data_IF_383698018654
#
_entry.id   IF_383698018654
#
_cell.length_a   1.000
_cell.length_b   1.000
_cell.length_c   1.000
_cell.angle_alpha   90.00
_cell.angle_beta   90.00
_cell.angle_gamma   90.00
#
_symmetry.space_group_name_H-M   'P 1'
#
loop_
_entity.id
_entity.type
_entity.pdbx_description
1 polymer ?
#
# COMPACT_ATOMS: atom_id res chain seq x y z
N UNK A 1 16.41 -6.98 40.01
CA UNK A 1 16.24 -5.39 39.19
C UNK A 1 16.66 -5.89 37.80
N UNK A 2 15.71 -5.46 36.69
CA UNK A 2 16.38 -4.97 35.32
C UNK A 2 16.59 -3.38 35.81
N UNK A 3 17.98 -3.92 35.29
CA UNK A 3 19.28 -2.68 35.29
C UNK A 3 18.59 -2.03 34.12
N UNK A 4 17.87 -0.07 34.55
CA UNK A 4 17.51 0.87 33.89
C UNK A 4 18.59 0.66 32.59
N UNK A 5 18.32 0.92 30.67
CA UNK A 5 18.91 0.99 30.36
C UNK A 5 19.56 2.05 30.12
N UNK A 6 20.87 2.45 29.84
CA UNK A 6 21.56 3.77 29.59
C UNK A 6 21.00 4.28 28.18
N UNK A 7 21.59 5.81 28.57
CA UNK A 7 21.08 6.85 27.27
C UNK A 7 21.98 6.32 26.09
N UNK A 8 23.25 5.84 26.04
CA UNK A 8 24.00 5.43 25.24
C UNK A 8 23.70 3.74 24.46
N UNK A 9 23.21 2.76 25.46
CA UNK A 9 22.69 1.56 24.98
C UNK A 9 21.33 2.00 24.05
N UNK A 10 20.78 3.15 24.66
CA UNK A 10 19.32 3.76 23.80
C UNK A 10 19.77 3.64 22.00
N UNK A 11 20.66 4.45 22.56
CA UNK A 11 20.98 5.07 21.04
C UNK A 11 22.02 4.42 20.18
N UNK A 12 22.55 3.20 20.41
CA UNK A 12 23.14 1.88 19.88
C UNK A 12 21.79 1.16 19.48
N UNK A 13 20.88 1.10 20.31
CA UNK A 13 19.63 0.16 19.88
C UNK A 13 19.19 0.46 19.07
N UNK A 14 18.45 2.01 18.74
CA UNK A 14 17.67 2.79 17.64
C UNK A 14 18.46 2.75 16.69
N UNK A 15 19.21 3.18 16.47
CA UNK A 15 20.64 3.22 15.21
C UNK A 15 20.51 1.78 14.67
N UNK A 16 21.01 0.99 15.45
CA UNK A 16 20.46 -0.45 14.88
C UNK A 16 18.88 -0.64 14.71
N UNK A 17 17.62 -0.25 15.08
CA UNK A 17 16.48 -0.68 14.93
C UNK A 17 16.39 0.42 13.06
N UNK A 18 16.61 1.42 12.93
CA UNK A 18 16.72 2.16 11.91
C UNK A 18 17.87 1.64 11.10
N UNK A 19 18.50 1.48 10.82
CA UNK A 19 19.52 0.63 10.03
C UNK A 19 18.40 -0.81 9.67
N UNK A 20 18.01 -2.00 10.66
CA UNK A 20 17.36 -2.45 9.53
C UNK A 20 16.17 -2.67 9.02
N UNK A 21 14.98 -1.87 9.52
CA UNK A 21 13.69 -0.96 9.04
C UNK A 21 13.40 0.14 8.95
N UNK A 22 14.52 1.20 9.44
CA UNK A 22 14.25 2.89 9.38
C UNK A 22 13.15 3.30 9.87
N UNK A 23 12.91 2.58 10.88
CA UNK A 23 11.88 3.29 12.13
C UNK A 23 12.46 4.23 12.52
N UNK A 24 12.18 5.48 12.75
CA UNK A 24 12.72 6.71 13.88
C UNK A 24 12.04 6.73 14.87
N UNK A 25 12.75 6.18 16.46
CA UNK A 25 12.40 6.58 17.73
C UNK A 25 13.10 7.74 17.97
N UNK A 26 12.01 8.68 18.73
CA UNK A 26 12.25 9.51 19.29
C UNK A 26 13.29 9.28 20.94
N UNK A 27 13.79 10.22 21.22
CA UNK A 27 14.39 10.28 22.83
C UNK A 27 13.68 9.89 23.48
N UNK A 28 12.23 10.18 23.54
CA UNK A 28 11.33 10.20 24.64
C UNK A 28 10.63 8.67 24.74
N UNK A 29 10.99 7.97 23.78
CA UNK A 29 10.77 6.14 23.04
C UNK A 29 10.95 4.79 24.26
N UNK A 30 12.34 5.35 24.98
CA UNK A 30 13.38 4.56 25.34
C UNK A 30 12.14 3.47 26.23
N UNK A 31 11.28 4.00 27.07
CA UNK A 31 10.29 3.27 27.64
C UNK A 31 10.24 1.58 26.62
N UNK A 32 9.83 2.14 25.36
CA UNK A 32 9.15 1.58 24.26
C UNK A 32 10.00 0.28 23.68
N UNK A 33 11.59 1.03 23.81
CA UNK A 33 12.54 -0.78 23.40
C UNK A 33 12.47 -1.39 24.84
N UNK A 34 12.42 -0.99 26.44
CA UNK A 34 12.53 -1.62 27.55
C UNK A 34 11.15 -2.69 27.40
N UNK A 35 10.07 -1.95 26.92
CA UNK A 35 9.02 -2.87 27.07
C UNK A 35 8.63 -3.72 26.04
N UNK A 36 9.49 -3.60 25.17
CA UNK A 36 9.55 -4.94 23.96
C UNK A 36 11.00 -5.72 23.87
N UNK A 37 11.93 -5.24 24.31
CA UNK A 37 13.11 -5.93 24.09
C UNK A 37 13.06 -7.00 25.18
N UNK A 38 13.15 -6.09 26.40
CA UNK A 38 13.38 -6.72 28.01
C UNK A 38 13.02 -8.60 27.91
N UNK A 39 11.57 -9.29 27.32
CA UNK A 39 10.80 -10.15 27.99
C UNK A 39 11.91 -11.37 26.60
N UNK A 40 12.71 -10.49 25.70
CA UNK A 40 13.51 -11.39 25.18
C UNK A 40 14.70 -11.04 25.22
N UNK A 41 15.32 -10.36 25.51
CA UNK A 41 16.77 -10.20 26.22
C UNK A 41 17.92 -11.92 25.94
N UNK A 42 17.01 -12.83 26.75
CA UNK A 42 17.75 -14.22 26.65
C UNK A 42 17.73 -15.00 25.40
N UNK A 43 17.00 -14.27 24.45
CA UNK A 43 16.75 -14.64 23.30
C UNK A 43 17.92 -14.18 22.10
N UNK A 44 18.45 -13.05 22.54
CA UNK A 44 19.69 -12.85 21.69
C UNK A 44 21.08 -13.20 22.98
N UNK A 45 21.13 -14.14 24.02
CA UNK A 45 21.77 -14.27 24.64
C UNK A 45 22.33 -13.14 25.70
N UNK A 46 21.68 -12.75 25.96
CA UNK A 46 22.22 -11.41 26.93
C UNK A 46 21.22 -11.11 27.69
N UNK A 47 21.73 -10.87 29.21
CA UNK A 47 21.19 -10.30 30.39
C UNK A 47 20.32 -9.11 30.62
N UNK A 48 20.88 -8.42 30.06
CA UNK A 48 20.63 -6.85 30.24
C UNK A 48 20.81 -5.82 28.74
N UNK A 49 20.47 -4.60 28.47
CA UNK A 49 20.53 -4.02 27.60
C UNK A 49 22.29 -3.20 27.05
N UNK A 50 22.83 -3.41 28.30
CA UNK A 50 24.36 -2.96 27.57
C UNK A 50 24.71 -4.56 26.95
N UNK A 51 24.45 -5.47 27.39
CA UNK A 51 25.56 -6.67 26.36
C UNK A 51 25.03 -6.72 25.30
N UNK A 52 23.54 -6.11 25.21
CA UNK A 52 22.77 -6.17 23.81
C UNK A 52 23.30 -5.11 22.79
N UNK A 53 23.08 -3.90 23.23
CA UNK A 53 23.76 -2.78 22.56
C UNK A 53 25.59 -3.17 22.42
N UNK A 54 26.43 -3.52 23.19
CA UNK A 54 27.52 -4.05 23.09
C UNK A 54 27.51 -5.06 21.79
N UNK A 55 27.21 -5.98 21.44
CA UNK A 55 26.64 -7.12 20.63
C UNK A 55 26.19 -6.09 19.37
N UNK A 56 25.55 -5.49 19.45
CA UNK A 56 24.56 -4.78 18.21
C UNK A 56 26.11 -3.84 17.60
N UNK A 57 26.59 -3.12 18.05
CA UNK A 57 28.32 -2.19 18.02
C UNK A 57 29.27 -3.23 17.26
N UNK A 58 29.30 -4.63 17.96
CA UNK A 58 30.60 -5.22 17.30
C UNK A 58 30.20 -5.65 16.23
N UNK A 59 28.90 -5.19 15.66
CA UNK A 59 28.08 -6.65 14.39
C UNK A 59 27.98 -7.69 14.62
N UNK A 60 28.13 -7.84 15.97
CA UNK A 60 28.04 -9.76 16.85
C UNK A 60 26.19 -10.14 16.42
N UNK A 61 25.97 -9.88 15.01
CA UNK A 61 24.57 -10.27 14.71
C UNK A 61 24.30 -11.05 13.70
N UNK A 62 23.27 -12.15 13.73
CA UNK A 62 23.07 -13.20 12.91
C UNK A 62 21.67 -12.65 12.40
N UNK A 63 21.24 -13.56 11.35
CA UNK A 63 20.10 -13.30 10.65
C UNK A 63 18.83 -13.35 11.48
N UNK A 64 18.78 -14.60 12.16
CA UNK A 64 17.65 -14.62 13.32
C UNK A 64 18.24 -13.59 14.60
N UNK A 65 18.99 -12.69 14.71
CA UNK A 65 19.36 -11.80 15.83
C UNK A 65 18.25 -10.55 15.14
N UNK A 66 18.37 -10.27 13.53
CA UNK A 66 17.40 -9.99 13.17
C UNK A 66 16.21 -9.45 12.78
N UNK A 67 15.64 -10.81 12.48
CA UNK A 67 14.98 -11.29 12.59
C UNK A 67 13.74 -11.14 13.92
N UNK A 68 14.41 -11.64 15.03
CA UNK A 68 13.54 -10.91 16.18
C UNK A 68 13.56 -9.70 16.59
N UNK A 69 14.52 -8.90 16.03
CA UNK A 69 14.71 -7.63 16.76
C UNK A 69 13.67 -6.97 15.67
N UNK A 70 13.50 -6.92 14.39
CA UNK A 70 12.00 -7.14 13.52
C UNK A 70 10.91 -7.21 14.12
N UNK A 71 10.43 -7.95 14.57
CA UNK A 71 9.43 -8.85 14.95
C UNK A 71 9.35 -8.24 16.28
N UNK A 72 9.90 -7.60 17.20
CA UNK A 72 9.82 -7.39 18.16
C UNK A 72 9.44 -5.76 18.52
N UNK A 73 10.53 -4.93 17.38
CA UNK A 73 10.02 -3.53 16.97
C UNK A 73 8.85 -2.65 15.79
N UNK A 74 8.65 -3.76 15.32
CA UNK A 74 7.61 -3.42 14.61
C UNK A 74 6.36 -3.31 14.95
N UNK A 75 5.08 -2.60 14.60
CA UNK A 75 3.89 -2.33 15.12
C UNK A 75 2.98 -2.83 14.84
N UNK A 76 2.04 -4.41 14.79
CA UNK A 76 1.53 -4.58 13.95
C UNK A 76 -0.03 -4.43 13.93
N UNK A 77 -0.62 -3.18 14.68
CA UNK A 77 -1.60 -2.74 14.72
C UNK A 77 -2.87 -2.94 13.20
N UNK A 78 -3.19 -3.69 13.32
CA UNK A 78 -4.29 -3.51 12.15
C UNK A 78 -5.73 -4.09 12.45
N UNK A 79 -7.05 -4.17 12.10
CA UNK A 79 -8.19 -4.45 12.07
C UNK A 79 -8.79 -4.66 10.23
N UNK A 80 -9.90 -5.39 10.24
CA UNK A 80 -10.79 -5.57 9.51
C UNK A 80 -11.40 -3.87 8.66
N UNK A 81 -11.61 -3.76 7.41
CA UNK A 81 -11.98 -2.39 7.04
C UNK A 81 -11.65 -1.30 7.74
N UNK A 82 -10.28 -1.17 8.39
CA UNK A 82 -9.87 0.00 9.53
C UNK A 82 -10.13 1.38 8.42
N UNK A 83 -10.62 1.95 9.76
CA UNK A 83 -11.13 3.42 9.17
C UNK A 83 -12.11 3.72 7.79
N UNK A 84 -12.54 2.49 7.36
CA UNK A 84 -13.80 2.33 6.84
C UNK A 84 -14.05 2.81 5.56
N UNK A 85 -14.12 4.17 5.29
CA UNK A 85 -14.15 5.07 3.94
C UNK A 85 -13.12 4.74 2.71
N UNK A 86 -12.15 4.17 2.96
CA UNK A 86 -10.71 3.89 2.03
C UNK A 86 -11.51 2.55 1.44
N UNK A 87 -12.18 1.29 2.03
CA UNK A 87 -13.09 0.17 1.51
C UNK A 87 -14.25 0.51 0.62
N UNK A 88 -14.79 1.75 1.05
CA UNK A 88 -16.29 2.13 0.29
C UNK A 88 -15.33 3.19 -0.74
N UNK A 89 -14.75 3.54 -1.00
CA UNK A 89 -14.25 4.47 -2.32
C UNK A 89 -13.65 3.58 -3.03
N UNK A 90 -12.63 2.08 -2.43
CA UNK A 90 -12.06 0.73 -3.23
C UNK A 90 -13.45 0.10 -4.01
N UNK A 91 -14.72 0.53 -3.20
CA UNK A 91 -15.75 -1.08 -3.57
C UNK A 91 -16.07 0.31 -4.48
N UNK A 92 -16.49 1.39 -4.50
CA UNK A 92 -17.42 1.73 -5.51
C UNK A 92 -16.80 2.84 -6.76
N UNK A 93 -15.46 3.79 -6.96
CA UNK A 93 -15.04 4.08 -7.40
C UNK A 93 -13.61 3.48 -7.97
N UNK A 94 -13.13 2.53 -7.60
CA UNK A 94 -11.72 1.82 -7.88
C UNK A 94 -12.36 0.85 -8.07
N UNK A 95 -12.75 0.18 -8.09
CA UNK A 95 -13.26 -1.23 -8.46
C UNK A 95 -13.91 -1.32 -9.64
N UNK A 96 -14.87 -0.77 -10.07
CA UNK A 96 -15.68 -0.29 -11.67
C UNK A 96 -14.46 0.10 -12.30
N UNK A 97 -13.65 0.65 -12.34
CA UNK A 97 -12.09 0.78 -13.24
C UNK A 97 -11.58 -0.39 -13.40
N UNK A 98 -11.51 -0.98 -12.63
CA UNK A 98 -10.99 -2.50 -12.24
C UNK A 98 -11.28 -3.80 -13.10
N UNK A 99 -12.77 -3.58 -12.97
CA UNK A 99 -13.87 -4.59 -13.65
C UNK A 99 -13.58 -4.07 -15.26
N UNK A 100 -13.69 -3.48 -15.62
CA UNK A 100 -13.12 -2.43 -16.76
C UNK A 100 -11.35 -3.22 -17.29
N UNK A 101 -10.82 -2.60 -16.58
CA UNK A 101 -9.41 -3.10 -17.03
C UNK A 101 -9.48 -4.63 -17.33
N UNK A 102 -10.21 -5.18 -16.54
CA UNK A 102 -10.10 -6.82 -16.76
C UNK A 102 -10.60 -7.13 -17.69
N UNK A 103 -11.52 -6.61 -18.23
CA UNK A 103 -12.01 -6.80 -19.65
C UNK A 103 -11.21 -6.42 -20.79
N UNK A 104 -11.01 -5.43 -20.66
CA UNK A 104 -9.84 -4.79 -22.12
C UNK A 104 -8.35 -5.65 -22.04
N UNK A 105 -8.19 -6.16 -20.85
CA UNK A 105 -6.65 -6.81 -20.97
C UNK A 105 -7.14 -8.42 -21.28
N UNK A 106 -8.30 -8.97 -20.92
CA UNK A 106 -8.76 -10.44 -22.00
C UNK A 106 -8.96 -9.97 -23.15
N UNK A 107 -9.58 -9.18 -23.65
CA UNK A 107 -9.48 -9.13 -25.31
C UNK A 107 -8.33 -9.01 -25.78
N UNK A 108 -7.18 -7.72 -25.05
CA UNK A 108 -6.00 -7.76 -25.53
C UNK A 108 -4.43 -9.27 -25.56
N UNK A 109 -5.14 -10.17 -24.71
CA UNK A 109 -4.42 -11.20 -24.04
C UNK A 109 -4.72 -12.12 -23.49
N UNK A 110 -5.85 -12.61 -24.36
CA UNK A 110 -6.74 -13.94 -23.79
C UNK A 110 -5.39 -15.34 -23.46
N UNK A 111 -4.41 -15.56 -24.02
CA UNK A 111 -3.23 -16.31 -24.02
C UNK A 111 -2.82 -15.80 -22.88
N UNK A 112 -2.42 -14.45 -21.85
CA UNK A 112 -1.78 -14.22 -20.92
C UNK A 112 -2.46 -15.07 -19.41
N UNK A 113 -1.62 -15.95 -19.07
CA UNK A 113 -1.71 -17.07 -17.61
C UNK A 113 -1.38 -15.28 -16.66
N UNK A 114 -2.74 -16.03 -15.86
CA UNK A 114 -2.41 -15.34 -14.22
C UNK A 114 -3.44 -14.24 -14.35
N UNK A 115 -3.20 -13.31 -12.73
CA UNK A 115 -4.54 -12.00 -12.86
C UNK A 115 -4.38 -11.08 -13.53
N UNK A 116 -5.33 -10.70 -13.92
CA UNK A 116 -5.65 -9.54 -15.12
C UNK A 116 -5.12 -8.12 -14.47
N UNK A 117 -5.98 -8.33 -12.92
CA UNK A 117 -5.45 -6.77 -12.74
C UNK A 117 -4.61 -7.46 -10.70
N UNK A 118 -3.63 -6.73 -10.79
CA UNK A 118 -3.22 -6.46 -9.57
C UNK A 118 -2.28 -5.31 -8.97
N UNK A 119 -2.82 -5.83 -7.29
CA UNK A 119 -3.00 -4.86 -6.21
C UNK A 119 -1.97 -5.52 -4.90
N UNK A 120 -1.64 -4.24 -4.39
CA UNK A 120 -0.71 -4.56 -3.24
C UNK A 120 -1.22 -3.59 -2.11
N UNK A 121 -1.02 -4.77 -0.96
CA UNK A 121 -0.91 -4.54 0.43
C UNK A 121 0.43 -4.21 1.23
N UNK A 122 0.57 -3.16 1.06
CA UNK A 122 2.04 -2.85 1.86
C UNK A 122 1.64 -2.78 3.50
N UNK A 123 2.69 -3.31 4.00
CA UNK A 123 2.70 -3.58 5.57
C UNK A 123 1.18 -4.33 6.01
N UNK A 124 1.20 -5.25 5.32
CA UNK A 124 -0.05 -6.22 5.73
C UNK A 124 -0.18 -6.99 6.68
N UNK A 125 0.74 -6.73 7.69
CA UNK A 125 0.20 -6.86 8.96
C UNK A 125 -0.23 -8.87 9.53
N UNK A 126 -0.93 -8.75 10.16
CA UNK A 126 -1.47 -10.46 10.25
C UNK A 126 -2.87 -10.42 9.28
N UNK A 127 -2.85 -9.53 8.11
CA UNK A 127 -3.80 -9.93 6.39
C UNK A 127 -4.98 -9.30 6.63
N UNK A 128 -5.42 -8.89 7.81
CA UNK A 128 -6.77 -8.20 7.47
C UNK A 128 -7.33 -7.18 6.62
N UNK A 129 -5.96 -6.29 5.64
CA UNK A 129 -6.18 -5.16 4.86
C UNK A 129 -6.45 -6.88 3.54
N UNK A 130 -5.37 -6.95 3.20
CA UNK A 130 -5.60 -7.65 2.01
C UNK A 130 -6.71 -8.82 1.93
N UNK A 131 -6.72 -9.29 2.87
CA UNK A 131 -8.12 -10.09 2.92
C UNK A 131 -9.58 -9.43 2.77
N UNK A 132 -9.85 -7.92 3.43
CA UNK A 132 -10.65 -7.12 3.51
C UNK A 132 -10.45 -6.71 2.27
N UNK A 133 -9.59 -6.34 1.19
CA UNK A 133 -9.64 -6.10 -0.26
C UNK A 133 -10.39 -7.38 -1.01
N UNK A 134 -9.85 -8.31 -0.36
CA UNK A 134 -10.50 -9.70 -1.26
C UNK A 134 -11.99 -9.93 -1.16
N UNK A 135 -12.66 -9.79 0.11
CA UNK A 135 -14.08 -9.33 0.71
C UNK A 135 -14.79 -8.68 -0.78
N UNK A 136 -14.28 -7.89 -0.71
CA UNK A 136 -14.73 -6.50 -1.64
C UNK A 136 -14.73 -7.00 -2.87
N UNK A 137 -13.47 -7.38 -3.58
CA UNK A 137 -13.80 -7.72 -4.89
C UNK A 137 -14.42 -9.59 -5.20
N UNK A 138 -14.46 -10.10 -4.38
CA UNK A 138 -15.95 -11.37 -3.83
C UNK A 138 -17.18 -10.36 -3.69
N UNK A 139 -17.18 -9.49 -3.37
CA UNK A 139 -19.35 -9.06 -3.45
C UNK A 139 -19.01 -8.58 -4.90
N UNK A 140 -18.19 -7.35 -5.32
CA UNK A 140 -18.35 -6.78 -6.64
C UNK A 140 -18.37 -8.18 -7.85
N UNK A 141 -17.41 -8.65 -8.06
CA UNK A 141 -17.46 -10.00 -9.02
C UNK A 141 -18.84 -10.45 -9.11
N UNK A 142 -19.51 -11.52 -7.51
CA UNK A 142 -20.95 -11.93 -7.58
C UNK A 142 -21.90 -10.72 -7.86
N UNK A 143 -22.02 -9.54 -7.81
CA UNK A 143 -22.93 -8.91 -8.22
C UNK A 143 -22.87 -8.23 -9.43
N UNK A 144 -21.60 -8.29 -9.58
CA UNK A 144 -21.22 -7.38 -11.26
C UNK A 144 -20.72 -7.61 -12.36
N UNK A 145 -20.36 -8.87 -11.91
CA UNK A 145 -19.53 -9.72 -12.76
C UNK A 145 -19.65 -9.79 -14.17
N UNK A 146 -20.99 -10.15 -14.21
CA UNK A 146 -21.91 -10.70 -15.38
C UNK A 146 -21.21 -11.63 -16.51
N UNK A 147 -20.22 -12.62 -15.20
CA UNK A 147 -20.11 -13.55 -16.12
C UNK A 147 -18.44 -13.16 -17.23
N UNK A 148 -17.95 -11.56 -17.01
CA UNK A 148 -17.48 -11.39 -17.94
C UNK A 148 -15.91 -11.59 -16.77
N UNK A 149 -16.05 -11.46 -15.49
CA UNK A 149 -15.05 -11.59 -14.51
C UNK A 149 -15.04 -12.32 -13.34
N UNK A 150 -13.57 -13.01 -13.19
CA UNK A 150 -13.95 -14.01 -11.99
C UNK A 150 -12.61 -13.48 -10.96
N UNK A 151 -13.18 -14.29 -9.82
CA UNK A 151 -11.94 -14.15 -8.56
C UNK A 151 -10.36 -13.94 -9.20
N UNK A 152 -10.46 -15.19 -10.32
CA UNK A 152 -9.12 -15.31 -10.74
C UNK A 152 -8.34 -14.38 -11.54
N UNK A 153 -9.31 -13.46 -12.20
CA UNK A 153 -8.86 -12.19 -12.71
C UNK A 153 -8.16 -10.97 -12.08
N UNK A 154 -8.02 -11.46 -10.71
CA UNK A 154 -7.44 -10.30 -9.31
C UNK A 154 -6.56 -11.09 -8.90
N UNK A 155 -5.51 -10.36 -8.37
CA UNK A 155 -4.12 -11.31 -7.53
C UNK A 155 -3.87 -9.98 -6.34
N UNK A 156 -3.73 -10.24 -5.25
CA UNK A 156 -3.47 -9.36 -4.30
C UNK A 156 -2.12 -9.96 -3.88
N UNK A 157 -1.38 -8.87 -3.42
CA UNK A 157 0.15 -9.27 -3.00
C UNK A 157 -0.21 -8.72 -1.45
N UNK A 158 0.38 -9.33 -0.23
CA UNK A 158 0.23 -8.68 0.87
C UNK A 158 1.76 -8.50 1.30
N UNK A 159 2.80 -7.58 1.90
CA UNK A 159 4.41 -7.62 2.60
C UNK A 159 3.90 -7.00 3.72
N UNK A 160 5.16 -7.43 4.18
CA UNK A 160 5.51 -6.90 5.75
C UNK A 160 7.22 -7.86 5.93
N UNK A 161 7.84 -6.79 6.92
CA UNK A 161 9.31 -6.97 7.03
C UNK A 161 9.06 -8.15 8.18
N UNK A 162 7.79 -8.19 9.02
CA UNK A 162 7.98 -9.61 9.96
C UNK A 162 7.52 -10.80 9.38
N UNK A 163 8.02 -11.46 9.27
CA UNK A 163 7.98 -13.11 9.53
C UNK A 163 6.53 -13.97 9.99
N UNK A 164 6.58 -13.29 11.10
CA UNK A 164 5.77 -14.18 12.60
C UNK A 164 4.38 -13.41 11.94
N UNK A 165 3.85 -12.03 11.46
CA UNK A 165 2.87 -11.59 11.08
C UNK A 165 2.21 -12.15 10.30
N UNK A 166 3.20 -12.58 8.79
CA UNK A 166 3.14 -12.69 7.91
C UNK A 166 2.41 -14.27 7.71
N UNK A 167 3.21 -14.95 8.68
CA UNK A 167 3.37 -16.67 8.95
C UNK A 167 1.46 -16.86 9.08
N UNK A 168 0.87 -15.88 10.76
CA UNK A 168 -0.62 -15.11 10.68
C UNK A 168 -1.65 -15.36 9.78
N UNK A 169 -1.11 -14.04 8.85
CA UNK A 169 -1.36 -13.84 7.86
C UNK A 169 -1.99 -15.07 6.65
N UNK A 170 -0.98 -15.83 6.19
CA UNK A 170 -0.71 -17.40 5.42
C UNK A 170 -1.94 -17.84 6.19
N UNK A 171 -1.61 -18.59 7.82
CA UNK A 171 -2.24 -19.05 8.30
C UNK A 171 -4.10 -19.07 7.97
N UNK A 172 -4.31 -17.42 8.28
CA UNK A 172 -5.56 -16.81 7.83
C UNK A 172 -6.74 -17.51 8.76
N UNK A 173 -5.91 -17.12 10.06
CA UNK A 173 -7.19 -17.90 11.15
C UNK A 173 -7.02 -17.09 12.50
N UNK A 174 -7.88 -16.27 12.76
CA UNK A 174 -8.63 -15.51 14.12
C UNK A 174 -9.06 -15.85 14.86
N UNK A 175 -9.19 -15.14 16.28
CA UNK A 175 -9.51 -15.39 17.22
C UNK A 175 -11.13 -14.21 17.38
N UNK A 176 -12.27 -15.00 18.06
CA UNK A 176 -12.85 -13.92 18.30
C UNK A 176 -13.54 -12.48 18.17
N UNK A 177 -12.44 -12.05 19.01
CA UNK A 177 -11.78 -10.41 19.51
C UNK A 177 -11.54 -9.97 18.62
N UNK A 178 -10.61 -10.90 17.71
CA UNK A 178 -9.91 -10.11 15.92
C UNK A 178 -10.84 -10.04 14.91
N UNK A 179 -12.20 -11.21 14.78
CA UNK A 179 -12.77 -10.91 13.65
C UNK A 179 -14.15 -9.78 14.33
N UNK A 180 -14.20 -9.61 15.57
CA UNK A 180 -14.92 -8.95 15.73
C UNK A 180 -14.75 -7.04 15.61
N UNK A 181 -13.64 -7.00 15.60
CA UNK A 181 -12.97 -5.45 15.04
C UNK A 181 -13.19 -5.34 13.70
N UNK A 182 -14.30 -4.74 13.12
CA UNK A 182 -14.90 -4.49 11.83
C UNK A 182 -15.20 -5.36 11.15
N UNK A 183 -15.55 -6.77 11.18
CA UNK A 183 -16.53 -7.27 10.10
C UNK A 183 -18.12 -7.58 11.36
N UNK A 184 -18.93 -7.59 10.31
CA UNK A 184 -19.89 -8.05 10.19
C UNK A 184 -20.54 -9.47 10.73
N UNK A 185 -21.82 -9.43 11.38
CA UNK A 185 -21.98 -11.08 11.49
C UNK A 185 -22.19 -11.68 10.18
N UNK A 186 -22.79 -10.67 9.18
CA UNK A 186 -23.23 -11.41 7.97
C UNK A 186 -21.84 -11.72 7.15
N UNK A 187 -20.72 -10.91 7.20
CA UNK A 187 -19.41 -10.98 6.79
C UNK A 187 -19.07 -12.18 7.46
N UNK A 188 -19.20 -12.07 8.73
CA UNK A 188 -18.40 -13.39 9.47
C UNK A 188 -18.78 -14.70 8.82
N UNK A 189 -20.18 -14.48 8.84
CA UNK A 189 -20.90 -15.98 8.15
C UNK A 189 -20.51 -16.26 6.35
N UNK A 190 -20.19 -15.10 5.69
CA UNK A 190 -20.12 -15.35 3.95
C UNK A 190 -18.69 -15.75 4.05
N UNK A 191 -17.49 -15.39 4.65
CA UNK A 191 -16.19 -15.44 4.13
C UNK A 191 -15.60 -16.24 5.35
N UNK A 192 -15.73 -17.25 6.53
CA UNK A 192 -15.46 -17.36 7.47
C UNK A 192 -15.66 -18.84 7.76
N UNK A 193 -14.73 -19.97 7.97
CA UNK A 193 -15.16 -21.02 8.49
C UNK A 193 -14.98 -20.92 9.64
N UNK A 194 -16.18 -21.16 10.49
CA UNK A 194 -15.92 -21.07 12.16
C UNK A 194 -15.55 -23.14 12.69
N UNK A 195 -14.35 -22.77 13.37
CA UNK A 195 -13.55 -24.15 13.95
C UNK A 195 -13.14 -23.91 15.40
N UNK A 196 -13.86 -24.65 16.01
CA UNK A 196 -14.43 -24.01 17.34
C UNK A 196 -14.46 -22.18 17.93
N UNK A 197 -13.28 -21.98 18.40
CA UNK A 197 -13.36 -20.72 19.05
C UNK A 197 -12.99 -19.51 17.63
N UNK A 198 -11.54 -20.44 16.74
CA UNK A 198 -11.37 -19.88 15.62
C UNK A 198 -12.72 -19.46 14.12
N UNK A 199 -11.90 -18.55 13.54
CA UNK A 199 -12.65 -18.30 12.24
C UNK A 199 -11.48 -18.23 11.57
N UNK A 200 -11.52 -19.02 10.59
CA UNK A 200 -10.61 -19.27 9.04
C UNK A 200 -10.99 -18.59 7.75
N UNK A 201 -10.32 -17.70 7.49
CA UNK A 201 -10.77 -17.34 6.08
C UNK A 201 -11.03 -17.95 4.89
N UNK A 202 -11.76 -18.25 4.38
CA UNK A 202 -12.16 -18.63 2.65
C UNK A 202 -11.36 -19.04 2.08
N UNK A 203 -11.43 -20.34 1.22
CA UNK A 203 -10.11 -20.61 0.43
C UNK A 203 -10.36 -19.68 -0.87
N UNK A 204 -11.91 -18.84 -1.08
CA UNK A 204 -12.05 -18.32 -2.61
C UNK A 204 -11.24 -16.99 -2.25
N UNK A 205 -11.40 -16.32 -0.96
CA UNK A 205 -10.62 -15.21 -0.53
C UNK A 205 -9.13 -15.40 -0.77
N UNK A 206 -8.42 -16.30 -0.34
CA UNK A 206 -7.63 -16.29 -0.05
C UNK A 206 -6.63 -17.08 -1.32
N UNK A 207 -7.30 -17.94 -2.05
CA UNK A 207 -6.58 -18.31 -3.14
C UNK A 207 -6.35 -16.76 -4.23
N UNK A 208 -6.31 -15.82 -4.56
CA UNK A 208 -6.38 -14.47 -4.41
C UNK A 208 -5.29 -13.61 -4.00
N UNK A 209 -4.41 -14.38 -2.76
CA UNK A 209 -3.49 -13.62 -2.26
C UNK A 209 -2.01 -14.08 -2.04
N UNK A 210 -1.32 -13.47 -2.20
CA UNK A 210 -0.12 -14.06 -2.21
C UNK A 210 0.62 -13.14 -0.62
N UNK A 211 1.32 -14.13 0.23
CA UNK A 211 2.04 -13.20 0.99
C UNK A 211 3.29 -13.47 0.55
N UNK A 212 4.28 -12.56 1.02
CA UNK A 212 5.50 -11.99 0.96
C UNK A 212 6.87 -11.35 1.75
N UNK A 213 7.96 -11.78 1.91
CA UNK A 213 8.48 -11.01 3.07
C UNK A 213 8.88 -9.99 2.34
N UNK A 214 8.64 -8.65 2.97
CA UNK A 214 9.77 -7.36 2.01
C UNK A 214 9.64 -6.47 2.81
N UNK A 215 11.29 -5.35 2.33
CA UNK A 215 11.44 -4.33 3.80
C UNK A 215 11.26 -3.54 2.53
N UNK A 216 9.74 -2.52 3.16
CA UNK A 216 9.73 -1.46 1.76
C UNK A 216 10.60 0.04 1.51
N UNK A 217 11.80 -0.40 2.72
CA UNK A 217 13.16 0.66 1.89
C UNK A 217 13.91 -0.13 1.26
N UNK A 218 13.47 -1.43 0.49
CA UNK A 218 14.27 -2.12 -0.05
C UNK A 218 13.93 -1.53 -1.96
N UNK A 219 14.87 -1.92 -2.72
CA UNK A 219 14.48 -1.68 -4.16
C UNK A 219 13.14 -2.06 -4.52
N UNK A 220 11.91 -1.82 -5.24
CA UNK A 220 11.11 -2.68 -5.37
C UNK A 220 11.49 -3.10 -6.74
N UNK A 221 12.16 -3.32 -7.68
CA UNK A 221 12.56 -3.76 -8.83
C UNK A 221 11.88 -5.09 -9.38
N UNK A 222 12.09 -5.95 -8.22
CA UNK A 222 11.63 -7.10 -8.47
C UNK A 222 9.88 -7.53 -7.83
N UNK A 223 9.45 -6.42 -7.40
CA UNK A 223 7.74 -6.76 -7.11
C UNK A 223 6.87 -6.13 -7.86
N UNK A 224 7.11 -5.94 -8.89
CA UNK A 224 6.35 -6.44 -10.61
C UNK A 224 5.66 -5.15 -9.90
N UNK A 225 4.30 -4.89 -11.05
CA UNK A 225 3.95 -3.92 -11.28
C UNK A 225 2.41 -3.78 -10.61
N UNK A 226 1.46 -3.01 -10.49
CA UNK A 226 -0.02 -2.75 -9.33
C UNK A 226 -1.17 -2.10 -10.18
N UNK A 227 -2.08 -2.31 -10.30
CA UNK A 227 -3.02 -1.56 -10.97
C UNK A 227 -3.45 -0.88 -9.88
N UNK A 228 -3.68 -0.98 -8.23
CA UNK A 228 -4.38 -0.46 -6.95
C UNK A 228 -3.19 -1.03 -5.97
N UNK A 229 -2.35 -0.11 -5.18
CA UNK A 229 -2.05 0.03 -4.24
C UNK A 229 -2.24 0.54 -2.93
N UNK A 230 -2.27 -0.77 -1.56
CA UNK A 230 -3.01 0.75 -0.18
C UNK A 230 -1.01 0.46 0.11
N UNK A 231 -0.95 1.53 1.01
CA UNK A 231 0.13 2.35 1.13
C UNK A 231 -0.35 2.75 2.64
N UNK A 232 -1.02 2.14 3.62
CA UNK A 232 -1.54 2.65 4.51
C UNK A 232 -1.01 2.54 6.19
N UNK A 233 -0.67 3.58 6.90
CA UNK A 233 -0.41 3.38 8.14
C UNK A 233 1.26 3.37 8.37
N UNK A 234 1.85 3.02 7.73
CA UNK A 234 3.14 2.78 7.16
C UNK A 234 4.28 3.81 7.54
N UNK A 235 3.81 4.84 6.50
CA UNK A 235 5.09 5.94 6.21
C UNK A 235 5.13 6.86 7.43
N UNK A 236 4.08 6.53 8.26
CA UNK A 236 4.57 7.54 9.88
C UNK A 236 5.82 7.13 10.00
N UNK A 237 5.65 5.87 10.19
CA UNK A 237 7.13 5.72 10.97
C UNK A 237 8.68 6.01 10.55
N UNK A 238 8.53 7.41 9.37
CA UNK A 238 9.95 7.10 8.25
C UNK A 238 10.15 8.36 8.01
N UNK A 239 11.43 9.00 8.19
CA UNK A 239 11.80 10.06 7.86
C UNK A 239 11.28 10.69 6.62
N UNK A 240 10.83 11.99 6.09
CA UNK A 240 10.70 12.62 5.11
C UNK A 240 11.45 12.00 3.53
N UNK A 241 12.61 12.52 4.15
CA UNK A 241 13.38 12.03 2.62
C UNK A 241 13.64 10.58 2.49
N UNK A 242 13.48 9.07 3.32
CA UNK A 242 12.70 7.83 3.54
C UNK A 242 11.39 8.11 2.47
N UNK A 243 10.30 9.13 3.24
CA UNK A 243 9.08 9.04 2.17
C UNK A 243 9.27 9.16 1.34
N UNK A 244 9.88 10.23 0.68
CA UNK A 244 10.08 10.59 -0.53
C UNK A 244 10.44 9.43 -1.90
N UNK A 245 11.76 8.84 -1.19
CA UNK A 245 12.44 7.47 -1.76
C UNK A 245 11.44 6.79 -1.81
N UNK A 246 10.17 6.22 -1.12
CA UNK A 246 9.42 5.16 -0.86
C UNK A 246 8.42 5.50 -2.04
N UNK A 247 7.85 7.24 -1.95
CA UNK A 247 6.87 7.23 -2.41
C UNK A 247 6.61 7.21 -4.10
N UNK A 248 8.59 7.81 -4.46
CA UNK A 248 9.16 7.52 -5.82
C UNK A 248 8.93 5.82 -6.27
N UNK A 249 9.51 5.16 -5.52
CA UNK A 249 9.31 3.66 -5.77
C UNK A 249 7.77 3.28 -6.04
N UNK A 250 7.16 3.55 -5.14
CA UNK A 250 5.30 3.19 -5.55
C UNK A 250 5.14 4.24 -6.90
N UNK A 251 5.03 5.19 -6.98
CA UNK A 251 4.71 5.54 -8.23
C UNK A 251 5.41 5.01 -9.06
N UNK A 252 6.89 4.35 -9.30
CA UNK A 252 7.59 3.62 -10.53
C UNK A 252 6.69 2.29 -10.66
N UNK A 253 6.12 1.83 -9.51
CA UNK A 253 5.88 0.24 -9.47
C UNK A 253 3.95 0.13 -9.79
N UNK A 254 3.54 1.16 -10.06
CA UNK A 254 1.96 1.84 -10.06
C UNK A 254 1.74 1.84 -11.81
N UNK A 255 0.88 0.76 -12.03
CA UNK A 255 0.40 1.03 -13.41
C UNK A 255 -0.03 2.52 -13.85
N UNK A 256 0.20 2.80 -15.16
CA UNK A 256 -0.61 4.13 -15.66
C UNK A 256 -2.26 3.90 -15.50
N UNK A 257 -2.42 5.16 -15.24
CA UNK A 257 -3.93 5.33 -14.41
C UNK A 257 -4.21 4.26 -12.88
N UNK A 258 -2.79 3.68 -12.78
CA UNK A 258 -2.90 3.41 -11.43
C UNK A 258 -3.43 4.14 -10.05
N UNK A 259 -4.18 3.44 -8.70
CA UNK A 259 -4.30 3.98 -7.24
C UNK A 259 -3.57 3.98 -6.38
N UNK A 260 -3.05 4.94 -5.75
CA UNK A 260 -2.28 4.57 -4.55
C UNK A 260 -3.24 5.41 -3.36
N UNK A 261 -3.29 4.26 -2.31
CA UNK A 261 -4.67 4.84 -0.98
C UNK A 261 -3.47 4.43 0.08
N UNK A 262 -3.08 5.99 0.63
CA UNK A 262 -2.37 6.14 2.21
C UNK A 262 -3.61 6.17 3.37
N UNK A 263 -2.58 6.03 4.57
CA UNK A 263 -3.97 5.97 5.89
C UNK A 263 -4.42 7.75 5.35
N UNK A 264 -5.33 7.21 6.96
CA UNK A 264 -6.24 8.78 7.33
C UNK A 264 -5.32 9.73 7.52
N UNK A 265 -4.41 9.46 8.44
CA UNK A 265 -2.97 10.33 8.83
C UNK A 265 -1.76 10.96 7.90
N UNK A 266 -1.97 10.18 7.17
CA UNK A 266 -0.78 10.00 5.92
C UNK A 266 -0.87 10.88 4.27
N UNK A 267 -0.02 12.05 4.13
CA UNK A 267 -0.88 12.63 2.81
C UNK A 267 0.88 12.99 2.07
N UNK A 268 0.96 13.47 0.51
CA UNK A 268 1.96 13.21 0.48
C UNK A 268 2.78 14.94 -0.19
N UNK A 269 1.95 15.71 1.11
CA UNK A 269 2.52 16.99 0.56
C UNK A 269 3.72 17.24 1.14
N UNK A 270 4.62 18.46 0.13
CA UNK A 270 6.08 18.34 -0.01
C UNK A 270 6.92 17.18 -0.13
N UNK A 271 6.31 16.06 -0.63
CA UNK A 271 6.87 14.69 -0.63
C UNK A 271 6.90 14.13 -2.24
N UNK A 272 5.90 14.37 -2.77
CA UNK A 272 6.31 13.84 -4.12
C UNK A 272 4.81 14.30 -5.08
N UNK A 273 5.17 15.53 -6.31
CA UNK A 273 3.95 16.02 -7.11
C UNK A 273 3.67 15.14 -8.27
N UNK A 274 4.15 14.19 -8.78
CA UNK A 274 4.13 12.76 -9.85
C UNK A 274 2.70 12.68 -10.01
N UNK A 275 2.03 12.65 -8.49
CA UNK A 275 0.62 12.05 -8.19
C UNK A 275 -0.31 13.22 -8.86
N UNK A 276 -1.17 12.86 -9.26
CA UNK A 276 -2.50 13.61 -9.16
C UNK A 276 -3.36 12.95 -8.09
N UNK A 277 -4.26 14.13 -7.72
CA UNK A 277 -4.59 13.52 -6.04
C UNK A 277 -6.14 14.00 -6.72
N UNK A 278 -6.90 13.23 -6.26
CA UNK A 278 -8.81 12.67 -6.29
C UNK A 278 -9.18 12.40 -4.79
N UNK A 279 -10.14 13.61 -4.59
CA UNK A 279 -11.10 12.94 -2.77
C UNK A 279 -12.32 12.84 -3.39
N UNK A 280 -12.79 11.45 -2.53
CA UNK A 280 -13.72 10.84 -2.30
C UNK A 280 -14.61 10.53 -1.01
N UNK A 281 -15.26 11.74 -0.68
CA UNK A 281 -15.49 11.86 0.61
C UNK A 281 -14.55 12.18 1.59
N UNK A 282 -14.17 11.38 2.61
CA UNK A 282 -12.98 11.46 3.53
C UNK A 282 -11.65 10.55 2.82
N UNK A 283 -12.09 9.84 1.95
CA UNK A 283 -10.82 9.59 1.21
C UNK A 283 -10.58 10.00 0.03
N UNK A 284 -9.09 10.72 0.06
CA UNK A 284 -8.22 11.18 -0.59
C UNK A 284 -7.33 9.75 -1.72
N UNK A 285 -7.35 9.68 -2.45
CA UNK A 285 -6.67 8.52 -4.01
C UNK A 285 -5.86 9.08 -4.99
N UNK A 286 -4.67 8.91 -4.28
CA UNK A 286 -3.12 9.17 -5.16
C UNK A 286 -3.28 8.52 -6.81
N UNK A 287 -3.16 9.08 -8.02
CA UNK A 287 -3.54 8.38 -8.95
C UNK A 287 -2.27 8.94 -9.84
N UNK A 288 -2.00 7.68 -10.92
CA UNK A 288 -0.36 7.77 -11.30
C UNK A 288 -1.50 8.09 -12.97
N UNK A 289 -0.86 9.66 -13.62
CA UNK A 289 -1.35 9.78 -15.02
C UNK A 289 -1.30 8.78 -15.79
N UNK A 290 -2.08 9.00 -17.06
CA UNK A 290 -2.05 8.21 -17.96
C UNK A 290 -0.48 8.30 -18.52
N UNK A 291 0.21 7.69 -19.21
CA UNK A 291 1.40 7.88 -20.30
C UNK A 291 0.79 8.79 -21.55
N UNK A 292 0.81 10.37 -21.44
CA UNK A 292 0.60 11.00 -22.62
C UNK A 292 1.98 10.51 -23.18
N UNK A 293 1.44 9.43 -24.04
CA UNK A 293 3.20 10.03 -25.40
C UNK A 293 2.92 10.90 -25.79
N UNK A 294 4.25 11.68 -25.34
CA UNK A 294 4.89 13.39 -25.67
C UNK A 294 5.35 12.96 -27.14
N UNK A 295 4.74 12.26 -28.24
CA UNK A 295 5.70 12.78 -29.53
C UNK A 295 4.11 12.70 -30.17
N UNK A 296 3.36 14.22 -30.27
CA UNK A 296 3.00 14.65 -31.57
C UNK A 296 2.48 16.11 -31.50
N UNK A 297 3.48 17.35 -31.23
CA UNK A 297 3.64 18.26 -31.63
C UNK A 297 5.12 19.11 -31.58
N UNK A 298 5.70 18.82 -32.66
CA UNK A 298 6.91 19.34 -33.39
C UNK A 298 6.18 20.33 -34.56
N UNK A 299 5.75 20.93 -34.48
CA UNK A 299 4.57 21.84 -35.44
C UNK A 299 6.19 22.86 -35.84
N UNK A 300 6.94 22.39 -36.75
CA UNK A 300 7.76 23.24 -37.30
C UNK A 300 7.06 24.14 -37.85
N UNK A 301 7.82 25.45 -37.65
CA UNK A 301 7.39 26.59 -38.29
C UNK A 301 8.08 26.04 -39.94
N UNK A 302 7.31 26.39 -41.01
CA UNK A 302 7.31 26.62 -42.44
C UNK A 302 7.53 28.25 -43.12
N UNK A 303 8.67 28.53 -43.74
CA UNK A 303 9.09 29.59 -43.86
C UNK A 303 8.21 29.80 -45.40
N UNK A 304 7.06 30.51 -45.34
CA UNK A 304 6.87 31.65 -46.81
C UNK A 304 6.49 32.78 -46.14
N UNK A 305 7.25 33.87 -46.37
CA UNK A 305 7.75 34.78 -46.82
C UNK A 305 7.35 35.50 -48.29
N UNK A 306 5.90 36.17 -48.62
CA UNK A 306 5.76 36.25 -49.82
C UNK A 306 4.71 37.96 -49.67
N UNK A 307 5.67 39.13 -49.95
CA UNK A 307 4.12 40.00 -50.11
C UNK A 307 3.76 40.69 -51.03
N UNK A 308 2.62 40.67 -50.82
CA UNK A 308 1.67 42.24 -51.80
C UNK A 308 0.32 42.47 -51.37
N UNK A 309 0.37 44.03 -51.05
CA UNK A 309 -0.21 44.72 -50.45
C UNK A 309 -1.53 44.82 -51.58
N UNK A 310 -3.29 45.14 -50.77
CA UNK A 310 -3.77 46.40 -51.17
C UNK A 310 -4.74 46.39 -50.36
N UNK A 311 -5.04 47.04 -49.62
CA UNK A 311 -5.93 48.50 -49.43
C UNK A 311 -7.67 48.06 -49.47
N UNK A 312 -8.55 47.81 -49.10
CA UNK A 312 -9.73 48.53 -48.75
C UNK A 312 -10.80 48.29 -48.00
N UNK A 313 -10.66 49.27 -46.99
CA UNK A 313 -12.21 49.41 -46.32
C UNK A 313 -13.40 50.38 -46.79
N UNK A 314 -14.56 51.01 -46.47
CA UNK A 314 -15.31 50.32 -45.35
C UNK A 314 -16.67 49.80 -45.41
N UNK A 315 -17.51 49.88 -44.34
CA UNK A 315 -18.60 50.44 -43.82
C UNK A 315 -19.79 49.51 -44.16
N UNK A 316 -20.58 49.14 -43.73
CA UNK A 316 -22.08 49.15 -43.03
C UNK A 316 -22.89 48.03 -42.86
N UNK A 317 -23.46 47.66 -41.78
CA UNK A 317 -24.86 47.66 -41.78
C UNK A 317 -25.06 46.39 -40.59
N UNK A 318 -25.64 46.59 -39.32
CA UNK A 318 -26.49 45.88 -38.52
C UNK A 318 -27.58 46.06 -38.71
N UNK A 319 -29.00 46.14 -37.89
CA UNK A 319 -29.26 44.44 -37.80
C UNK A 319 -30.18 43.88 -37.90
N UNK A 320 -30.78 42.37 -37.66
CA UNK A 320 -32.05 42.58 -36.83
C UNK A 320 -32.01 40.68 -36.29
N UNK A 321 -32.37 40.27 -35.01
CA UNK A 321 -33.76 40.42 -34.53
C UNK A 321 -34.78 39.15 -34.76
N UNK A 322 -34.84 38.27 -33.88
CA UNK A 322 -36.37 37.37 -33.48
C UNK A 322 -35.88 35.96 -33.88
N UNK A 323 -35.70 35.10 -32.75
CA UNK A 323 -36.99 34.57 -32.55
C UNK A 323 -37.01 33.41 -33.13
N UNK A 324 -37.20 31.95 -32.43
CA UNK A 324 -38.02 30.88 -31.42
C UNK A 324 -36.94 30.31 -30.63
#
# INVERSE_FOLDING_TARGET
MSALMSHDDYNVIIKYVFDICGIVLGDDKQYLIEQRLSPILGEFNCENFSQLARKLSKGETTFLTREKMLNAMTTNETSWFRDEHPYVTFREKIMPDMMQTVVQRKERSWQRRGPKVRMWSVAASTGQEPYSMGMIIADVVSNKGMGLTTMDDFGILGTDISSKVLAKAVEGKYGPLEVARGLTFDMRKKYFIQEGDNYIISSVIRNIIEFKAFNIQDQFTQIGSFDVIFCRNILIYFTDDAKRKILSQLYQTLAPNGYLLLGSAENMYNLNDDFTTERYGATTVYRKPATTNANTSASTPSPFNSPFGSSFDPAAAAPNKYII
#
